data_IF_599689790311
#
_entry.id   IF_599689790311
#
_cell.length_a   1.000
_cell.length_b   1.000
_cell.length_c   1.000
_cell.angle_alpha   90.00
_cell.angle_beta   90.00
_cell.angle_gamma   90.00
#
_symmetry.space_group_name_H-M   'P 1'
#
loop_
_entity.id
_entity.type
_entity.pdbx_description
1 polymer ?
#
# COMPACT_ATOMS: atom_id res chain seq x y z
N UNK A 1 19.45 3.49 -25.32
CA UNK A 1 18.22 3.63 -25.56
C UNK A 1 17.52 4.25 -25.56
N UNK A 2 16.50 4.24 -26.39
CA UNK A 2 16.03 4.91 -27.68
C UNK A 2 14.59 6.26 -26.41
N UNK A 3 14.73 7.06 -27.01
CA UNK A 3 13.38 8.05 -26.08
C UNK A 3 12.36 7.82 -26.41
N UNK A 4 11.97 6.93 -26.63
CA UNK A 4 10.44 6.01 -26.88
C UNK A 4 10.47 5.57 -25.56
N UNK A 5 10.81 4.54 -25.52
CA UNK A 5 11.62 3.63 -24.14
C UNK A 5 11.70 4.09 -22.85
N UNK A 6 12.33 5.48 -22.93
CA UNK A 6 12.89 5.75 -21.98
C UNK A 6 11.17 6.92 -21.45
N UNK A 7 10.53 6.83 -22.05
CA UNK A 7 9.13 7.78 -22.05
C UNK A 7 8.55 7.09 -21.46
N UNK A 8 8.51 5.35 -22.43
CA UNK A 8 7.33 4.42 -21.56
C UNK A 8 7.90 4.15 -20.50
N UNK A 9 9.10 3.78 -19.64
CA UNK A 9 9.50 3.53 -18.57
C UNK A 9 8.82 4.66 -17.69
N UNK A 10 9.39 6.09 -17.90
CA UNK A 10 8.95 6.63 -16.98
C UNK A 10 6.87 6.56 -16.84
N UNK A 11 6.07 6.71 -17.44
CA UNK A 11 4.83 6.42 -17.55
C UNK A 11 4.67 5.39 -16.79
N UNK A 12 5.07 4.20 -16.78
CA UNK A 12 5.16 3.03 -16.16
C UNK A 12 5.29 2.77 -14.58
N UNK A 13 6.32 4.02 -14.33
CA UNK A 13 6.91 4.00 -13.10
C UNK A 13 5.89 4.62 -12.49
N UNK A 14 5.21 6.16 -12.98
CA UNK A 14 4.14 6.99 -13.07
C UNK A 14 2.91 6.24 -12.15
N UNK A 15 2.28 5.43 -12.82
CA UNK A 15 1.67 4.40 -12.70
C UNK A 15 1.77 3.42 -11.42
N UNK A 16 3.20 3.23 -11.19
CA UNK A 16 3.62 2.07 -10.14
C UNK A 16 3.41 3.23 -8.51
N UNK A 17 4.02 4.12 -8.92
CA UNK A 17 3.67 5.08 -7.65
C UNK A 17 2.28 5.60 -7.67
N UNK A 18 1.71 6.03 -8.31
CA UNK A 18 -0.22 6.36 -8.18
C UNK A 18 -0.67 4.80 -7.30
N UNK A 19 -0.20 3.99 -8.13
CA UNK A 19 -0.83 2.70 -7.53
C UNK A 19 -1.01 2.32 -5.75
N UNK A 20 0.54 2.67 -5.27
CA UNK A 20 1.54 2.73 -4.12
C UNK A 20 0.39 3.73 -3.26
N UNK A 21 0.72 5.27 -3.85
CA UNK A 21 -0.23 6.12 -2.90
C UNK A 21 -1.77 5.54 -2.59
N UNK A 22 -2.02 4.96 -3.65
CA UNK A 22 -3.87 4.50 -3.34
C UNK A 22 -3.41 3.54 -2.61
N UNK A 23 -3.28 2.69 -2.37
CA UNK A 23 -2.91 1.53 -1.38
C UNK A 23 -3.05 2.31 -0.13
N UNK A 24 -1.51 3.01 0.23
CA UNK A 24 -1.75 3.70 1.29
C UNK A 24 -2.66 4.20 2.12
N UNK A 25 -3.13 5.13 1.03
CA UNK A 25 -4.50 6.16 1.09
C UNK A 25 -5.36 5.47 1.63
N UNK A 26 -6.23 4.58 1.30
CA UNK A 26 -6.77 3.53 1.17
C UNK A 26 -6.67 2.74 2.71
N UNK A 27 -5.94 2.10 3.31
CA UNK A 27 -5.96 1.61 4.06
C UNK A 27 -5.49 2.46 5.06
N UNK A 28 -4.87 3.63 5.18
CA UNK A 28 -4.65 4.47 6.30
C UNK A 28 -6.00 4.79 6.83
N UNK A 29 -6.91 5.37 5.64
CA UNK A 29 -8.33 5.63 5.75
C UNK A 29 -9.31 4.81 6.39
N UNK A 30 -9.25 3.59 6.28
CA UNK A 30 -9.69 3.01 6.67
C UNK A 30 -9.63 2.16 8.32
N UNK A 31 -7.65 2.06 8.35
CA UNK A 31 -7.88 1.69 9.48
C UNK A 31 -8.03 2.94 10.73
N UNK A 32 -7.96 4.23 10.59
CA UNK A 32 -8.09 5.42 11.36
C UNK A 32 -9.53 6.03 11.41
N UNK A 33 -10.27 4.84 11.03
CA UNK A 33 -11.71 4.95 10.77
C UNK A 33 -12.58 4.10 11.43
N UNK A 34 -11.36 2.95 11.74
CA UNK A 34 -11.58 1.51 12.55
C UNK A 34 -13.16 0.39 11.16
N UNK A 35 -12.45 1.24 10.27
CA UNK A 35 -13.53 -0.13 9.34
C UNK A 35 -12.34 -1.00 8.82
N UNK A 36 -11.45 -1.05 8.98
CA UNK A 36 -10.57 -2.10 8.81
C UNK A 36 -9.27 -2.56 9.96
N UNK A 37 -8.69 -3.69 10.31
CA UNK A 37 -7.68 -4.11 11.04
C UNK A 37 -6.50 -4.40 10.59
N UNK A 38 -5.60 -4.19 11.21
CA UNK A 38 -4.30 -4.51 10.80
C UNK A 38 -4.24 -6.16 10.02
N UNK A 39 -5.15 -6.59 10.60
CA UNK A 39 -5.18 -7.99 10.45
C UNK A 39 -5.76 -8.33 9.05
N UNK A 40 -7.03 -7.72 8.99
CA UNK A 40 -7.59 -7.68 7.70
C UNK A 40 -7.25 -7.20 6.45
N UNK A 41 -5.77 -5.89 6.65
CA UNK A 41 -5.17 -5.30 5.67
C UNK A 41 -4.10 -6.26 5.25
N UNK A 42 -3.32 -7.21 6.12
CA UNK A 42 -2.44 -8.21 5.77
C UNK A 42 -3.09 -9.33 5.21
N UNK A 43 -4.39 -10.06 5.39
CA UNK A 43 -4.70 -11.03 5.06
C UNK A 43 -5.42 -10.46 3.46
N UNK A 44 -5.62 -9.13 3.68
CA UNK A 44 -5.79 -8.93 2.14
C UNK A 44 -4.39 -8.38 0.98
N UNK A 45 -3.40 -8.03 1.57
CA UNK A 45 -2.40 -8.26 0.90
C UNK A 45 -1.00 -8.98 1.26
N UNK A 46 -1.38 -10.25 1.98
CA UNK A 46 -1.05 -11.29 1.72
C UNK A 46 -1.21 -12.42 0.72
N UNK A 47 -1.88 -12.31 -0.23
CA UNK A 47 -1.64 -13.23 -2.01
C UNK A 47 0.15 -13.37 -2.30
N UNK A 48 -0.40 -13.95 -3.19
CA UNK A 48 1.31 -14.73 -4.25
C UNK A 48 1.53 -13.42 -4.69
N UNK A 49 0.49 -12.55 -5.39
CA UNK A 49 0.72 -11.43 -6.45
C UNK A 49 0.40 -10.60 -6.11
N UNK A 50 1.52 -9.86 -4.75
CA UNK A 50 1.11 -8.79 -4.35
C UNK A 50 1.59 -7.28 -5.21
N UNK A 51 0.91 -6.41 -5.48
CA UNK A 51 0.79 -5.19 -6.37
C UNK A 51 1.14 -3.71 -5.44
N UNK A 52 1.51 -2.86 -6.94
CA UNK A 52 2.14 -1.82 -5.85
C UNK A 52 0.79 -1.42 -5.13
N UNK A 53 -0.33 -1.30 -4.76
CA UNK A 53 -1.62 -0.86 -4.28
C UNK A 53 -1.34 -1.90 -3.11
N UNK A 54 -1.02 -3.10 -3.15
CA UNK A 54 -0.99 -4.19 -1.62
C UNK A 54 0.11 -3.72 -0.54
N UNK A 55 1.47 -3.31 -1.39
CA UNK A 55 2.53 -2.86 -0.82
C UNK A 55 2.06 -1.72 -0.05
N UNK A 56 1.17 -0.53 -0.62
CA UNK A 56 0.88 0.69 0.01
C UNK A 56 0.20 0.54 1.21
N UNK A 57 -0.79 -0.41 0.89
CA UNK A 57 -1.83 -0.67 1.99
C UNK A 57 -0.95 -1.50 3.58
N UNK A 58 0.08 -2.09 3.12
CA UNK A 58 0.98 -2.83 3.86
C UNK A 58 1.66 -1.70 4.43
N UNK A 59 2.51 -1.00 4.32
CA UNK A 59 3.26 0.11 4.70
C UNK A 59 2.19 0.90 5.73
N UNK A 60 1.08 1.82 4.96
CA UNK A 60 0.35 2.37 5.86
C UNK A 60 0.35 1.89 7.60
N UNK A 61 -0.24 -0.06 7.23
CA UNK A 61 -0.93 -0.16 8.19
C UNK A 61 0.88 -0.40 9.09
N UNK A 62 1.78 -0.83 8.57
CA UNK A 62 2.99 -0.54 9.72
C UNK A 62 3.56 0.38 10.02
N UNK A 63 3.08 2.01 9.30
CA UNK A 63 3.68 2.92 9.70
C UNK A 63 2.51 3.71 10.71
N UNK A 64 1.04 3.06 10.68
CA UNK A 64 0.42 3.45 11.70
C UNK A 64 1.02 2.68 13.41
N UNK A 65 0.82 1.27 13.16
CA UNK A 65 1.67 0.64 14.31
C UNK A 65 2.88 0.90 15.10
N UNK A 66 3.59 1.53 14.10
CA UNK A 66 4.93 1.89 14.71
C UNK A 66 4.79 3.47 15.22
N UNK A 67 4.12 4.34 14.86
CA UNK A 67 3.39 5.20 15.97
C UNK A 67 2.43 5.54 16.75
N UNK A 68 1.94 4.15 16.71
CA UNK A 68 1.53 4.03 18.11
C UNK A 68 -0.13 4.55 18.04
N UNK A 69 -0.30 4.76 16.97
CA UNK A 69 -1.77 5.34 16.14
C UNK A 69 -2.55 4.14 16.37
N UNK A 70 -2.18 3.15 15.87
CA UNK A 70 -3.34 1.86 15.89
C UNK A 70 -3.16 0.83 16.90
N UNK A 71 -3.51 0.22 17.44
CA UNK A 71 -2.93 -1.27 17.68
C UNK A 71 -2.56 -2.10 16.95
N UNK A 72 -1.47 -3.09 17.18
CA UNK A 72 -1.02 -4.14 16.26
C UNK A 72 -1.81 -6.02 17.23
N UNK A 73 -2.18 -6.09 16.12
CA UNK A 73 -3.48 -7.30 16.37
C UNK A 73 -3.07 -8.14 15.56
N UNK A 74 -1.81 -8.35 14.79
CA UNK A 74 -1.07 -9.16 13.69
C UNK A 74 -0.66 -10.23 15.35
N UNK A 75 -1.01 -11.48 15.52
CA UNK A 75 -0.92 -12.43 16.13
C UNK A 75 -0.37 -13.89 15.86
#
# INVERSE_FOLDING_TARGET
MSWLSKKIDEIKEEARFRAWNRGFDWAAGALLRDEETPMSIDSYASGNDKDRFDMGAYAACKQLIELGIIENDLS
#
